data_IF_940063238038
#
_entry.id   IF_940063238038
#
_cell.length_a   1.000
_cell.length_b   1.000
_cell.length_c   1.000
_cell.angle_alpha   90.00
_cell.angle_beta   90.00
_cell.angle_gamma   90.00
#
_symmetry.space_group_name_H-M   'P 1'
#
loop_
_entity.id
_entity.type
_entity.pdbx_description
1 polymer ?
#
# COMPACT_ATOMS: atom_id res chain seq x y z
N UNK A 1 -13.19 0.87 -12.79
CA UNK A 1 -13.56 -0.15 -11.99
C UNK A 1 -12.39 -0.31 -10.80
N UNK A 2 -12.98 0.35 -9.68
CA UNK A 2 -11.95 -0.40 -8.24
C UNK A 2 -12.21 -1.65 -7.30
N UNK A 3 -11.71 -2.50 -7.26
CA UNK A 3 -11.66 -3.89 -6.66
C UNK A 3 -11.67 -3.09 -5.19
N UNK A 4 -12.62 -3.47 -4.09
CA UNK A 4 -12.55 -3.19 -2.47
C UNK A 4 -12.18 -4.86 -2.08
N UNK A 5 -10.69 -5.13 -0.64
CA UNK A 5 -10.73 -6.36 -0.31
C UNK A 5 -11.42 -5.67 1.24
N UNK A 6 -12.18 -6.46 1.79
CA UNK A 6 -12.32 -6.87 3.58
C UNK A 6 -10.68 -6.96 3.66
N UNK A 7 -10.63 -6.64 5.51
CA UNK A 7 -9.25 -7.00 5.67
C UNK A 7 -8.89 -8.30 6.21
N UNK A 8 -9.93 -9.39 6.14
CA UNK A 8 -9.83 -10.79 6.42
C UNK A 8 -8.94 -10.95 4.98
N UNK A 9 -9.59 -10.37 3.81
CA UNK A 9 -9.14 -10.89 2.02
C UNK A 9 -7.51 -10.21 2.13
N UNK A 10 -7.55 -9.30 2.84
CA UNK A 10 -6.37 -8.61 2.90
C UNK A 10 -5.15 -9.30 3.86
N UNK A 11 -5.60 -9.90 4.58
CA UNK A 11 -4.97 -11.04 5.62
C UNK A 11 -4.46 -12.40 4.73
N UNK A 12 -5.40 -12.56 3.93
CA UNK A 12 -5.06 -14.40 3.96
C UNK A 12 -4.65 -13.78 2.06
N UNK A 13 -4.46 -12.69 1.68
CA UNK A 13 -3.19 -12.26 0.31
C UNK A 13 -2.25 -11.72 0.70
N UNK A 14 -1.77 -11.06 1.89
CA UNK A 14 -1.01 -10.73 2.68
C UNK A 14 0.56 -10.69 1.46
N UNK A 15 1.17 -12.19 1.59
CA UNK A 15 2.05 -12.34 1.03
C UNK A 15 2.18 -12.30 -0.85
N UNK A 16 1.57 -11.93 -0.88
CA UNK A 16 1.05 -11.63 -2.72
C UNK A 16 0.76 -10.45 -3.20
N UNK A 17 0.58 -9.33 -1.82
CA UNK A 17 -0.13 -8.18 -1.93
C UNK A 17 0.98 -6.53 -1.55
N UNK A 18 1.02 -5.59 -2.49
CA UNK A 18 2.16 -4.91 -1.62
C UNK A 18 0.96 -4.19 -0.86
N UNK A 19 0.65 -3.08 0.11
CA UNK A 19 -0.38 -2.58 0.81
C UNK A 19 0.77 -0.97 1.10
N UNK A 20 -0.08 -0.01 0.34
CA UNK A 20 0.65 1.14 0.30
C UNK A 20 -0.76 1.99 1.04
N UNK A 21 -0.40 2.41 2.35
CA UNK A 21 -1.03 3.41 3.42
C UNK A 21 -0.68 5.07 3.19
N UNK A 22 -1.54 5.50 2.48
CA UNK A 22 -1.32 7.04 2.39
C UNK A 22 -2.24 7.97 3.06
N UNK A 23 -2.07 7.46 4.09
CA UNK A 23 -2.60 8.72 5.52
C UNK A 23 -1.28 9.02 6.29
N UNK A 24 -1.02 10.22 6.72
CA UNK A 24 0.05 10.86 7.23
C UNK A 24 0.45 10.10 8.15
N UNK A 25 2.33 10.31 8.47
CA UNK A 25 3.25 9.33 8.74
C UNK A 25 2.65 9.58 10.50
N UNK A 26 2.04 10.19 10.97
CA UNK A 26 1.90 9.96 12.07
C UNK A 26 0.30 9.36 12.72
N UNK A 27 -0.38 9.43 11.57
CA UNK A 27 -1.31 7.97 11.95
C UNK A 27 -1.11 6.53 11.41
N UNK A 28 0.17 6.49 10.41
CA UNK A 28 0.52 5.38 10.44
C UNK A 28 1.45 4.70 11.31
N UNK A 29 2.28 5.91 11.92
CA UNK A 29 3.10 5.09 13.34
C UNK A 29 2.22 4.67 14.58
N UNK A 30 1.11 5.21 14.75
CA UNK A 30 0.01 4.57 15.88
C UNK A 30 -0.51 3.18 15.76
N UNK A 31 -0.61 3.02 14.11
CA UNK A 31 -0.57 1.47 13.66
C UNK A 31 -1.22 1.66 12.66
N UNK A 32 -0.43 0.57 11.92
CA UNK A 32 -0.93 0.34 10.36
C UNK A 32 -0.50 -1.81 10.18
N UNK A 33 -1.06 -1.46 8.93
CA UNK A 33 -1.16 -2.87 8.43
C UNK A 33 0.62 -3.64 8.25
N UNK A 34 0.93 -4.33 8.84
CA UNK A 34 2.74 -4.74 8.99
C UNK A 34 2.97 -4.91 7.34
N UNK A 35 4.33 -4.55 7.27
CA UNK A 35 4.77 -4.74 5.56
C UNK A 35 4.03 -3.66 5.22
N UNK A 36 3.35 -2.63 4.80
CA UNK A 36 2.56 -1.71 4.55
C UNK A 36 3.58 -0.69 4.10
N UNK A 37 3.56 0.06 3.04
CA UNK A 37 4.40 1.55 2.81
C UNK A 37 4.12 2.45 3.18
N UNK A 38 4.03 3.02 4.25
CA UNK A 38 3.40 4.88 4.07
C UNK A 38 4.00 5.70 2.70
N UNK A 39 2.84 5.87 2.32
CA UNK A 39 3.30 6.83 0.62
C UNK A 39 2.30 7.81 0.90
N UNK A 40 2.15 8.97 1.70
CA UNK A 40 1.06 10.07 2.16
C UNK A 40 0.71 10.56 1.15
N UNK A 41 -0.50 10.72 0.72
CA UNK A 41 -1.92 11.03 -0.47
C UNK A 41 -1.02 12.12 -1.23
N UNK A 42 -0.71 13.13 -0.42
CA UNK A 42 -0.40 14.34 -1.32
C UNK A 42 1.57 13.85 -1.79
N UNK A 43 1.87 12.81 -1.35
CA UNK A 43 3.23 12.20 -2.51
C UNK A 43 2.66 11.39 -3.18
N UNK A 44 1.54 10.46 -3.74
CA UNK A 44 1.37 9.52 -4.18
C UNK A 44 1.52 9.91 -5.57
N UNK A 45 1.06 10.38 -5.97
CA UNK A 45 0.79 10.84 -7.58
C UNK A 45 2.57 10.99 -8.07
N UNK A 46 3.35 11.57 -7.45
CA UNK A 46 4.82 11.70 -7.62
C UNK A 46 5.75 10.32 -7.65
N UNK A 47 4.79 9.37 -6.89
CA UNK A 47 5.48 7.68 -6.50
C UNK A 47 5.10 6.98 -7.19
N UNK A 48 4.11 6.83 -8.04
CA UNK A 48 3.18 6.41 -8.64
C UNK A 48 4.06 5.63 -9.83
N UNK A 49 4.83 5.84 -10.52
CA UNK A 49 5.38 5.45 -11.62
C UNK A 49 6.78 4.65 -11.26
N UNK A 50 7.35 5.10 -9.58
CA UNK A 50 8.16 4.01 -9.23
C UNK A 50 7.65 2.98 -8.36
N UNK A 51 6.24 3.26 -8.08
CA UNK A 51 5.48 1.67 -7.57
C UNK A 51 4.99 0.81 -8.29
N UNK A 52 4.58 1.66 -9.92
CA UNK A 52 4.70 0.66 -11.08
C UNK A 52 5.63 -0.25 -11.36
N UNK A 53 6.96 -0.09 -11.22
CA UNK A 53 8.08 -0.35 -11.79
C UNK A 53 8.74 -1.45 -10.85
N UNK A 54 8.22 -1.22 -9.59
CA UNK A 54 8.54 -1.93 -8.82
C UNK A 54 7.46 -3.28 -8.48
N UNK A 55 6.52 -3.06 -9.11
CA UNK A 55 5.20 -3.76 -8.96
C UNK A 55 5.43 -4.74 -10.30
N UNK A 56 5.73 -4.63 -11.65
CA UNK A 56 6.37 -5.25 -12.40
C UNK A 56 7.49 -5.94 -12.56
N UNK A 57 8.60 -5.55 -11.40
CA UNK A 57 9.49 -5.81 -11.63
C UNK A 57 9.26 -7.30 -10.33
N UNK A 58 8.34 -7.56 -9.75
CA UNK A 58 8.13 -8.25 -8.36
C UNK A 58 7.44 -9.66 -9.53
N UNK A 59 7.10 -9.41 -10.45
CA UNK A 59 6.18 -10.52 -11.80
C UNK A 59 7.31 -11.51 -12.08
#
# INVERSE_FOLDING_TARGET
MTESLTAQELHARRGRLTVIDVRTPGEYAAGHVPGALNVPLEHLQRALPALRAAAAAAA
#
